data_IF_975584667040
#
_entry.id   IF_975584667040
#
_cell.length_a   1.000
_cell.length_b   1.000
_cell.length_c   1.000
_cell.angle_alpha   90.00
_cell.angle_beta   90.00
_cell.angle_gamma   90.00
#
_symmetry.space_group_name_H-M   'P 1'
#
loop_
_entity.id
_entity.type
_entity.pdbx_description
1 polymer ?
#
# COMPACT_ATOMS: atom_id res chain seq x y z
N UNK A 1 46.01 -52.33 -45.21
CA UNK A 1 45.36 -52.32 -44.64
C UNK A 1 45.08 -52.13 -42.93
N UNK A 2 44.55 -50.65 -42.47
CA UNK A 2 45.00 -49.97 -41.26
C UNK A 2 43.87 -49.88 -40.82
N UNK A 3 43.43 -50.63 -39.06
CA UNK A 3 42.14 -51.00 -38.41
C UNK A 3 41.65 -49.76 -38.12
N UNK A 4 40.42 -49.28 -38.30
CA UNK A 4 39.25 -48.52 -37.55
C UNK A 4 39.70 -48.60 -36.11
N UNK A 5 39.78 -47.36 -35.30
CA UNK A 5 39.55 -47.36 -33.75
C UNK A 5 38.40 -46.50 -33.64
N UNK A 6 37.24 -46.72 -32.92
CA UNK A 6 36.25 -45.50 -32.89
C UNK A 6 36.39 -44.77 -31.44
N UNK A 7 36.09 -43.63 -31.64
CA UNK A 7 36.55 -42.70 -30.99
C UNK A 7 34.78 -42.49 -30.01
N UNK A 8 35.36 -42.90 -29.04
CA UNK A 8 33.74 -42.64 -28.24
C UNK A 8 33.74 -41.08 -27.63
N UNK A 9 32.84 -40.46 -28.33
CA UNK A 9 32.04 -39.20 -27.90
C UNK A 9 31.35 -39.17 -26.38
N UNK A 10 32.09 -39.01 -25.47
CA UNK A 10 31.45 -39.03 -23.94
C UNK A 10 30.72 -37.60 -24.26
N UNK A 11 29.55 -37.60 -24.21
CA UNK A 11 28.39 -36.27 -23.82
C UNK A 11 28.36 -36.13 -22.68
N UNK A 12 28.83 -35.15 -22.14
CA UNK A 12 28.79 -34.48 -20.76
C UNK A 12 27.25 -34.39 -20.19
N UNK A 13 26.52 -34.68 -19.88
CA UNK A 13 25.37 -33.70 -19.49
C UNK A 13 25.81 -32.84 -18.97
N UNK A 14 25.31 -31.40 -18.77
CA UNK A 14 25.02 -30.34 -18.53
C UNK A 14 24.16 -30.37 -17.71
N UNK A 15 23.80 -30.47 -16.23
CA UNK A 15 22.47 -30.43 -15.47
C UNK A 15 22.38 -28.65 -15.08
N UNK A 16 21.17 -28.75 -15.90
CA UNK A 16 20.86 -27.29 -15.07
C UNK A 16 20.14 -27.35 -13.97
N UNK A 17 20.61 -27.08 -12.90
CA UNK A 17 19.92 -27.06 -11.65
C UNK A 17 19.05 -25.91 -11.76
N UNK A 18 17.89 -26.20 -11.44
CA UNK A 18 15.94 -25.72 -11.36
C UNK A 18 16.48 -25.94 -9.90
N UNK A 19 16.42 -24.74 -9.28
CA UNK A 19 16.40 -24.86 -8.23
C UNK A 19 14.42 -24.28 -7.84
N UNK A 20 14.11 -25.15 -8.09
CA UNK A 20 12.65 -25.39 -7.41
C UNK A 20 12.46 -25.10 -5.60
N UNK A 21 12.11 -23.79 -5.51
CA UNK A 21 11.59 -23.84 -4.33
C UNK A 21 10.14 -24.07 -4.43
N UNK A 22 10.24 -25.21 -4.03
CA UNK A 22 8.49 -26.34 -4.20
C UNK A 22 8.78 -27.73 -3.31
N UNK A 23 9.07 -27.83 -2.17
CA UNK A 23 8.59 -28.72 -1.56
C UNK A 23 8.38 -30.26 -1.60
N UNK A 24 8.87 -31.21 -1.22
CA UNK A 24 8.65 -32.51 -0.83
C UNK A 24 9.63 -32.89 0.31
N UNK A 25 9.55 -32.82 1.60
CA UNK A 25 9.68 -34.25 2.10
C UNK A 25 8.98 -34.27 3.93
N UNK A 26 8.84 -35.42 3.88
CA UNK A 26 8.11 -35.68 4.95
C UNK A 26 8.95 -36.49 6.15
N UNK A 27 8.17 -36.30 7.12
CA UNK A 27 9.30 -36.69 8.64
C UNK A 27 10.20 -36.48 8.90
N UNK A 28 9.98 -35.17 9.42
CA UNK A 28 10.35 -34.74 11.17
C UNK A 28 9.35 -34.08 11.85
N UNK A 29 9.01 -34.78 12.75
CA UNK A 29 7.94 -34.46 14.33
C UNK A 29 8.87 -33.21 14.64
N UNK A 30 7.50 -32.16 14.08
CA UNK A 30 8.19 -30.87 14.45
C UNK A 30 8.65 -30.67 16.54
N UNK A 31 9.72 -30.47 16.58
CA UNK A 31 10.98 -30.18 17.72
C UNK A 31 9.53 -28.77 17.54
N UNK A 32 8.74 -28.24 19.27
CA UNK A 32 8.18 -27.26 19.58
C UNK A 32 9.39 -26.31 19.70
N UNK A 33 9.34 -25.54 18.52
CA UNK A 33 10.20 -23.89 18.05
C UNK A 33 9.38 -22.89 19.34
N UNK A 34 9.81 -22.74 20.07
CA UNK A 34 9.55 -21.91 21.18
C UNK A 34 9.25 -20.82 20.37
N UNK A 35 8.14 -19.92 20.19
CA UNK A 35 7.64 -18.87 19.22
C UNK A 35 8.31 -17.58 19.45
N UNK A 36 9.39 -18.19 18.61
CA UNK A 36 10.16 -16.93 18.75
C UNK A 36 9.39 -15.42 18.64
N UNK A 37 9.58 -14.59 19.26
CA UNK A 37 8.84 -13.45 19.06
C UNK A 37 9.18 -12.67 18.32
N UNK A 38 8.99 -12.74 17.49
CA UNK A 38 9.21 -12.16 15.45
C UNK A 38 8.91 -10.18 16.25
N UNK A 39 9.62 -9.41 16.43
CA UNK A 39 9.66 -8.45 16.49
C UNK A 39 10.19 -7.63 15.27
N UNK A 40 9.30 -6.66 14.89
CA UNK A 40 9.90 -5.97 13.50
C UNK A 40 10.93 -5.26 13.46
N UNK A 41 12.02 -4.81 12.53
CA UNK A 41 12.81 -3.42 12.73
C UNK A 41 12.43 -2.73 14.08
N UNK A 42 13.66 -1.64 14.73
CA UNK A 42 12.54 -0.73 15.35
C UNK A 42 12.45 0.75 14.40
N UNK A 43 12.80 0.95 13.25
CA UNK A 43 11.91 1.63 12.30
C UNK A 43 10.90 1.25 11.71
N UNK A 44 10.39 0.11 11.42
CA UNK A 44 9.38 -0.33 10.97
C UNK A 44 7.88 -0.52 12.09
N UNK A 45 8.78 -0.45 13.73
CA UNK A 45 7.59 -0.41 14.64
C UNK A 45 7.48 0.65 14.78
N UNK A 46 7.98 2.26 14.96
CA UNK A 46 8.41 3.64 14.56
C UNK A 46 6.96 3.89 14.15
N UNK A 47 7.10 3.93 12.81
CA UNK A 47 6.22 4.14 11.93
C UNK A 47 4.49 3.75 12.33
N UNK A 48 4.55 2.42 12.39
CA UNK A 48 3.17 2.20 13.06
C UNK A 48 2.94 2.67 14.71
N UNK A 49 3.74 3.34 15.19
CA UNK A 49 3.76 4.03 16.52
C UNK A 49 3.27 5.25 16.11
N UNK A 50 4.24 6.16 15.34
CA UNK A 50 3.87 7.69 14.43
C UNK A 50 2.34 7.07 13.78
N UNK A 51 2.15 6.27 12.72
CA UNK A 51 0.82 6.31 12.24
C UNK A 51 -0.19 6.05 13.54
N UNK A 52 -0.25 5.15 14.17
CA UNK A 52 -1.68 5.30 14.98
C UNK A 52 -2.15 6.52 16.10
N UNK A 53 -0.77 7.20 16.70
CA UNK A 53 -0.44 8.22 17.02
C UNK A 53 -1.42 9.84 16.35
N UNK A 54 -0.70 9.81 14.56
CA UNK A 54 -1.51 10.62 13.70
C UNK A 54 -2.63 10.53 13.36
N UNK A 55 -3.09 8.87 13.45
CA UNK A 55 -5.14 8.93 13.19
C UNK A 55 -5.66 9.07 14.48
N UNK A 56 -5.54 9.20 15.58
CA UNK A 56 -5.36 9.28 16.72
C UNK A 56 -5.76 10.96 17.00
N UNK A 57 -5.12 11.61 16.88
CA UNK A 57 -4.74 13.48 17.00
C UNK A 57 -5.68 13.67 15.40
N UNK A 58 -5.81 13.25 14.40
CA UNK A 58 -6.03 14.34 13.33
C UNK A 58 -6.99 13.54 12.33
N UNK A 59 -7.36 12.75 12.85
CA UNK A 59 -7.98 11.46 11.75
C UNK A 59 -9.15 10.38 12.47
N UNK A 60 -8.92 8.97 12.17
CA UNK A 60 -10.18 7.95 12.14
C UNK A 60 -9.94 6.64 11.35
N UNK A 61 -10.56 6.11 11.62
CA UNK A 61 -10.27 4.66 11.03
C UNK A 61 -11.52 4.00 10.88
N UNK A 62 -11.24 3.00 10.48
CA UNK A 62 -12.64 2.24 10.00
C UNK A 62 -12.34 0.69 9.38
N UNK A 63 -13.00 -0.64 9.42
CA UNK A 63 -12.60 -1.81 8.99
C UNK A 63 -13.63 -1.83 7.49
N UNK A 64 -13.06 -2.72 6.82
CA UNK A 64 -13.69 -2.75 5.48
C UNK A 64 -13.55 -4.23 4.23
N UNK A 65 -14.01 -4.87 4.43
CA UNK A 65 -13.15 -5.74 3.98
C UNK A 65 -12.03 -6.60 4.43
N UNK A 66 -10.54 -7.15 3.64
CA UNK A 66 -9.83 -7.28 4.43
C UNK A 66 -8.64 -5.96 4.77
N UNK A 67 -9.13 -5.20 4.59
CA UNK A 67 -8.29 -3.73 5.26
C UNK A 67 -8.70 -3.35 6.80
N UNK A 68 -7.92 -2.77 7.55
CA UNK A 68 -8.20 -1.45 8.27
C UNK A 68 -8.31 -0.33 7.23
N UNK A 69 -8.64 0.89 7.39
CA UNK A 69 -8.44 2.03 6.67
C UNK A 69 -8.48 3.00 7.61
N UNK A 70 -6.96 4.19 7.76
CA UNK A 70 -7.07 5.52 8.47
C UNK A 70 -6.97 6.56 7.46
N UNK A 71 -7.61 7.25 7.88
CA UNK A 71 -7.61 8.28 7.20
C UNK A 71 -6.63 9.99 8.24
N UNK A 72 -6.22 10.53 7.69
CA UNK A 72 -5.48 11.76 8.12
C UNK A 72 -5.99 13.04 7.04
N UNK A 73 -6.03 14.02 8.11
CA UNK A 73 -6.40 15.75 7.71
C UNK A 73 -5.08 16.40 8.63
N UNK A 74 -4.61 17.15 7.55
CA UNK A 74 -3.56 18.18 7.97
C UNK A 74 -3.98 19.09 7.03
N UNK A 75 -3.00 20.52 7.19
CA UNK A 75 -2.96 21.91 5.94
C UNK A 75 -2.09 21.42 4.89
N UNK A 76 -2.51 21.37 3.50
CA UNK A 76 -1.93 21.68 2.60
C UNK A 76 -0.37 21.34 2.04
N UNK A 77 0.03 20.23 1.77
CA UNK A 77 1.26 20.02 1.63
C UNK A 77 2.75 20.36 0.40
N UNK A 78 3.36 20.60 0.34
CA UNK A 78 4.49 20.58 -0.41
C UNK A 78 5.02 19.12 -0.56
N UNK A 79 4.92 18.44 -2.37
CA UNK A 79 5.58 17.34 -2.04
C UNK A 79 7.01 17.54 -3.71
N UNK A 80 7.60 16.40 -3.31
CA UNK A 80 8.32 16.20 -4.54
C UNK A 80 7.68 15.52 -6.12
N UNK A 81 7.87 15.71 -6.96
CA UNK A 81 6.89 14.66 -8.02
C UNK A 81 8.46 15.04 -9.37
N UNK A 82 8.24 14.23 -10.19
CA UNK A 82 9.39 13.78 -11.27
C UNK A 82 8.26 14.47 -12.48
N UNK A 83 9.54 15.49 -13.17
CA UNK A 83 9.00 16.59 -14.16
C UNK A 83 8.34 15.57 -15.45
N UNK A 84 8.63 14.92 -15.08
CA UNK A 84 8.42 14.29 -16.84
C UNK A 84 7.65 12.31 -16.57
N UNK A 85 7.30 12.40 -15.76
CA UNK A 85 6.95 11.00 -15.10
C UNK A 85 8.14 10.47 -14.57
N UNK A 86 8.42 9.20 -15.16
CA UNK A 86 8.77 8.23 -14.48
C UNK A 86 10.64 8.71 -14.76
N UNK A 87 10.47 9.63 -16.24
CA UNK A 87 12.06 9.69 -16.31
C UNK A 87 12.96 10.99 -16.04
N UNK A 88 11.83 12.29 -15.24
CA UNK A 88 12.30 13.30 -14.65
C UNK A 88 12.95 13.90 -13.68
N UNK A 89 13.88 14.51 -13.29
CA UNK A 89 14.01 14.60 -12.34
C UNK A 89 13.06 14.86 -10.97
N UNK A 90 13.24 14.68 -9.74
CA UNK A 90 12.57 15.08 -8.97
C UNK A 90 12.29 16.94 -8.36
N UNK A 91 11.10 17.31 -8.43
CA UNK A 91 10.95 18.86 -8.83
C UNK A 91 9.96 18.94 -7.21
N UNK A 92 10.16 19.90 -6.64
CA UNK A 92 9.40 20.27 -5.74
C UNK A 92 8.17 20.80 -6.03
N UNK A 93 7.20 20.56 -5.35
CA UNK A 93 5.57 21.89 -5.81
C UNK A 93 5.14 21.89 -4.59
N UNK A 94 5.11 23.31 -4.25
CA UNK A 94 4.33 23.80 -3.33
C UNK A 94 2.92 23.60 -3.59
N UNK A 95 2.20 23.53 -2.59
CA UNK A 95 0.12 23.94 -2.43
C UNK A 95 -0.25 24.87 -3.69
N UNK A 96 -1.07 24.70 -4.33
CA UNK A 96 -1.63 25.52 -5.11
C UNK A 96 -2.45 26.77 -4.07
N UNK A 97 -2.32 27.60 -4.47
CA UNK A 97 -3.62 28.58 -3.28
C UNK A 97 -4.65 28.64 -2.99
N UNK A 98 -5.66 27.76 -3.49
CA UNK A 98 -7.21 27.44 -3.56
C UNK A 98 -6.67 26.12 -2.56
N UNK A 99 -5.62 25.14 -2.57
CA UNK A 99 -5.53 23.74 -1.75
C UNK A 99 -5.41 24.26 -0.38
N UNK A 100 -5.76 23.32 0.42
CA UNK A 100 -6.59 23.85 1.81
C UNK A 100 -6.51 22.51 2.76
N UNK A 101 -6.05 21.79 2.55
CA UNK A 101 -6.00 20.44 3.09
C UNK A 101 -5.34 19.23 2.65
N UNK A 102 -4.29 18.47 3.15
CA UNK A 102 -3.71 17.48 2.75
C UNK A 102 -4.50 16.11 3.06
N UNK A 103 -5.29 15.21 2.32
CA UNK A 103 -6.09 14.27 3.13
C UNK A 103 -5.41 12.86 2.61
N UNK A 104 -5.35 12.24 3.77
CA UNK A 104 -4.35 10.86 3.56
C UNK A 104 -5.19 9.77 4.20
N UNK A 105 -5.22 8.77 3.08
CA UNK A 105 -5.52 7.45 2.98
C UNK A 105 -4.67 6.59 3.36
N UNK A 106 -4.76 5.55 4.22
CA UNK A 106 -3.81 4.62 4.57
C UNK A 106 -4.33 2.90 4.44
N UNK A 107 -4.79 2.57 3.19
CA UNK A 107 -5.06 1.00 3.52
C UNK A 107 -3.81 -0.07 4.36
N UNK A 108 -4.27 -0.58 5.17
CA UNK A 108 -3.54 -1.87 6.33
C UNK A 108 -4.25 -2.96 5.78
N UNK A 109 -3.75 -4.19 5.74
CA UNK A 109 -3.88 -5.65 5.27
C UNK A 109 -4.46 -5.44 6.49
N UNK A 110 -5.65 -5.93 6.91
CA UNK A 110 -6.50 -6.49 8.46
C UNK A 110 -5.54 -7.03 8.98
N UNK A 111 -4.97 -8.37 8.51
CA UNK A 111 -4.27 -9.31 8.85
C UNK A 111 -2.83 -9.42 9.68
N UNK A 112 -2.38 -8.63 9.35
CA UNK A 112 -0.68 -8.12 8.72
C UNK A 112 -0.37 -6.80 9.59
N UNK A 113 -1.22 -5.90 9.37
CA UNK A 113 -1.09 -4.38 9.91
C UNK A 113 0.18 -4.17 8.58
N UNK A 114 0.28 -4.67 7.82
CA UNK A 114 1.20 -3.93 6.62
C UNK A 114 0.06 -2.97 6.04
N UNK A 115 1.12 -1.79 5.41
CA UNK A 115 0.38 -0.67 4.66
C UNK A 115 0.44 -1.11 3.46
N UNK A 116 -0.69 -1.19 2.74
CA UNK A 116 -1.03 -1.80 1.32
C UNK A 116 -0.40 -1.00 0.12
N UNK A 117 0.74 -1.75 -0.60
CA UNK A 117 0.84 -0.35 -1.84
C UNK A 117 0.17 -0.49 -3.16
N UNK A 118 0.39 0.02 -4.01
CA UNK A 118 -0.17 0.03 -5.48
C UNK A 118 -1.64 -0.36 -5.37
N UNK A 119 -2.66 0.30 -4.41
CA UNK A 119 -3.61 0.56 -4.50
C UNK A 119 -4.05 1.76 -5.18
N UNK A 120 -4.84 1.57 -6.14
CA UNK A 120 -5.74 2.74 -6.58
C UNK A 120 -6.66 3.16 -6.01
N UNK A 121 -6.67 4.66 -5.77
CA UNK A 121 -7.52 5.14 -4.38
C UNK A 121 -8.05 6.42 -5.33
N UNK A 122 -9.16 6.52 -5.01
CA UNK A 122 -10.21 7.49 -5.43
C UNK A 122 -10.79 8.00 -4.55
N UNK A 123 -10.46 9.45 -3.96
CA UNK A 123 -11.13 9.97 -2.68
C UNK A 123 -12.24 11.36 -3.05
N UNK A 124 -13.48 10.80 -2.41
CA UNK A 124 -14.26 12.13 -2.92
C UNK A 124 -14.67 12.72 -1.69
N UNK A 125 -14.82 14.02 -1.76
CA UNK A 125 -15.26 14.81 -0.20
C UNK A 125 -16.45 14.93 -0.61
N UNK A 126 -17.99 14.44 0.45
CA UNK A 126 -19.06 14.59 0.05
C UNK A 126 -19.79 15.44 1.61
N UNK A 127 -20.33 16.45 0.68
CA UNK A 127 -21.07 17.52 2.27
C UNK A 127 -22.24 16.86 2.32
N UNK A 128 -22.82 17.40 3.30
CA UNK A 128 -24.08 16.89 3.92
C UNK A 128 -25.27 16.78 3.18
N UNK A 129 -25.24 17.30 2.12
CA UNK A 129 -26.49 17.38 1.27
C UNK A 129 -26.28 16.25 0.11
N UNK A 130 -25.20 15.45 0.16
CA UNK A 130 -24.78 13.98 -0.78
C UNK A 130 -24.09 14.24 -1.92
N UNK A 131 -23.85 15.88 -1.78
CA UNK A 131 -22.89 15.96 -3.34
C UNK A 131 -21.54 15.21 -2.90
N UNK A 132 -20.72 15.31 -3.97
CA UNK A 132 -19.72 15.19 -3.67
C UNK A 132 -19.28 16.49 -4.37
N UNK A 133 -18.37 17.42 -3.43
CA UNK A 133 -17.24 18.55 -3.19
C UNK A 133 -16.50 18.61 -4.49
N UNK A 134 -15.20 17.85 -4.69
CA UNK A 134 -14.53 16.96 -5.12
C UNK A 134 -14.38 15.32 -5.02
N UNK A 135 -13.44 15.49 -6.26
CA UNK A 135 -12.99 13.80 -6.33
C UNK A 135 -11.72 14.09 -6.55
N UNK A 136 -10.77 13.28 -5.75
CA UNK A 136 -9.04 13.06 -6.90
C UNK A 136 -8.79 11.63 -6.66
N UNK A 137 -8.07 11.20 -7.62
CA UNK A 137 -6.90 10.20 -6.86
C UNK A 137 -6.13 10.41 -6.67
N UNK A 138 -5.53 9.43 -5.39
CA UNK A 138 -4.54 9.66 -4.85
C UNK A 138 -3.56 9.53 -5.01
N UNK A 139 -2.32 9.97 -4.80
CA UNK A 139 -0.74 9.56 -5.02
C UNK A 139 -0.35 8.84 -4.01
N UNK A 140 0.49 7.67 -3.98
CA UNK A 140 1.60 7.37 -3.47
C UNK A 140 2.55 7.90 -3.04
N UNK A 141 2.55 8.18 -1.49
CA UNK A 141 3.46 8.92 -0.63
C UNK A 141 5.17 7.84 -0.10
N UNK A 142 6.23 7.95 -0.04
CA UNK A 142 6.82 7.86 0.81
C UNK A 142 7.62 8.93 1.72
N UNK A 143 7.13 8.51 3.09
CA UNK A 143 7.55 9.40 3.92
C UNK A 143 7.91 8.90 5.58
N UNK A 144 7.64 8.91 6.52
CA UNK A 144 7.27 8.40 7.74
C UNK A 144 6.78 6.70 7.70
N UNK A 145 5.91 7.19 6.85
CA UNK A 145 4.86 5.52 6.69
C UNK A 145 4.44 6.13 5.21
N UNK A 146 4.15 4.67 4.84
CA UNK A 146 3.87 4.68 3.46
C UNK A 146 1.95 5.17 3.34
N UNK A 147 1.82 5.97 2.68
CA UNK A 147 -0.13 6.68 2.57
C UNK A 147 0.14 7.09 0.96
N UNK A 148 -1.38 7.13 0.78
CA UNK A 148 -2.32 7.68 -0.03
C UNK A 148 -2.39 8.86 0.54
N UNK A 149 -2.47 9.99 -0.45
CA UNK A 149 -2.88 11.17 -0.18
C UNK A 149 -3.06 12.40 -1.66
N UNK A 150 -3.50 13.15 -1.39
CA UNK A 150 -3.36 14.68 -2.77
C UNK A 150 -4.02 15.87 -1.25
N UNK A 151 -3.70 17.07 -1.74
CA UNK A 151 -4.30 18.48 -1.86
C UNK A 151 -6.00 18.46 -2.25
N UNK A 152 -6.71 18.91 -1.25
CA UNK A 152 -8.13 19.43 -1.72
C UNK A 152 -8.12 20.79 -1.53
N UNK A 153 -9.18 21.53 -2.32
CA UNK A 153 -9.37 22.66 -2.07
C UNK A 153 -10.86 22.52 -1.66
N UNK A 154 -10.95 22.73 -0.70
CA UNK A 154 -12.42 22.45 0.21
C UNK A 154 -12.91 24.25 0.73
N UNK A 155 -14.11 24.53 -0.06
CA UNK A 155 -14.73 26.28 -0.26
C UNK A 155 -14.99 26.58 1.36
N UNK A 156 -15.67 25.69 1.89
CA UNK A 156 -15.83 26.16 3.23
C UNK A 156 -15.26 25.01 4.46
N UNK A 157 -15.25 25.88 5.47
CA UNK A 157 -15.36 24.87 6.85
C UNK A 157 -16.56 24.16 7.12
N UNK A 158 -16.45 22.96 7.62
CA UNK A 158 -17.39 21.79 8.09
C UNK A 158 -17.46 20.34 8.24
N UNK A 159 -18.21 19.57 8.35
CA UNK A 159 -18.61 18.53 8.61
C UNK A 159 -18.67 17.89 7.16
N UNK A 160 -17.78 16.65 6.26
CA UNK A 160 -17.88 16.23 5.37
C UNK A 160 -17.79 14.89 5.92
N UNK A 161 -18.36 14.06 4.36
CA UNK A 161 -17.87 12.47 4.65
C UNK A 161 -16.74 12.04 3.55
N UNK A 162 -15.69 11.46 4.18
CA UNK A 162 -15.20 11.24 3.38
C UNK A 162 -15.51 9.93 2.50
N UNK A 163 -14.95 9.49 1.14
CA UNK A 163 -15.90 8.01 0.53
C UNK A 163 -14.47 7.63 -0.20
N UNK A 164 -13.37 6.98 0.22
CA UNK A 164 -12.37 6.41 -0.24
C UNK A 164 -12.83 5.11 -0.83
N UNK A 165 -12.96 4.94 -2.44
CA UNK A 165 -12.55 3.60 -3.14
C UNK A 165 -11.35 2.79 -3.03
N UNK A 166 -10.95 2.48 -2.65
CA UNK A 166 -9.52 1.69 -3.33
C UNK A 166 -10.21 0.70 -4.02
N UNK A 167 -9.39 0.38 -5.19
CA UNK A 167 -9.43 -0.66 -6.23
C UNK A 167 -8.89 -1.71 -6.09
N UNK A 168 -8.62 -2.94 -6.60
CA UNK A 168 -8.08 -4.17 -6.74
C UNK A 168 -6.30 -3.81 -6.77
N UNK A 169 -5.36 -4.10 -5.63
CA UNK A 169 -4.35 -4.10 -5.74
C UNK A 169 -3.54 -4.58 -6.82
N UNK A 170 -2.94 -3.91 -7.61
CA UNK A 170 -2.15 -4.03 -8.84
C UNK A 170 -0.76 -4.91 -8.90
N UNK A 171 -0.38 -5.24 -7.43
CA UNK A 171 0.99 -6.40 -8.11
C UNK A 171 0.95 -7.52 -7.66
N UNK A 172 2.25 -8.02 -8.64
CA UNK A 172 2.27 -10.08 -8.51
C UNK A 172 2.04 -10.46 -7.28
N UNK A 173 1.43 -11.63 -7.56
CA UNK A 173 1.28 -12.71 -6.01
C UNK A 173 1.84 -14.12 -6.53
N UNK A 174 2.54 -14.69 -5.55
CA UNK A 174 2.82 -16.19 -6.07
C UNK A 174 1.44 -16.92 -5.31
N UNK A 175 0.78 -18.15 -5.61
CA UNK A 175 -0.09 -18.80 -5.35
C UNK A 175 -0.36 -20.30 -6.08
N UNK A 176 -0.64 -21.24 -5.60
CA UNK A 176 -1.32 -22.06 -5.98
C UNK A 176 -2.54 -21.76 -6.75
N UNK A 177 -3.26 -22.99 -8.13
CA UNK A 177 -4.15 -22.82 -8.33
C UNK A 177 -5.43 -23.08 -7.75
N UNK A 178 -6.38 -22.02 -7.37
CA UNK A 178 -7.78 -22.60 -6.28
C UNK A 178 -7.68 -21.85 -5.51
N UNK A 179 -6.46 -20.84 -4.89
CA UNK A 179 -6.24 -20.50 -3.62
C UNK A 179 -7.04 -18.60 -3.61
N UNK A 180 -7.42 -18.34 -2.88
CA UNK A 180 -7.77 -16.86 -2.77
C UNK A 180 -7.03 -16.29 -2.33
N UNK A 181 -6.39 -15.58 -3.10
CA UNK A 181 -5.15 -14.54 -2.34
C UNK A 181 -5.73 -13.46 -1.32
N UNK A 182 -5.35 -12.62 -0.41
CA UNK A 182 -5.36 -11.63 0.10
C UNK A 182 -5.54 -10.55 -0.39
N UNK A 183 -6.90 -9.30 0.12
CA UNK A 183 -7.04 -8.49 -0.52
C UNK A 183 -7.16 -8.18 -2.23
N UNK A 184 -8.02 -9.64 -2.82
CA UNK A 184 -8.22 -9.83 -4.11
C UNK A 184 -9.22 -8.97 -4.62
N UNK A 185 -10.20 -8.48 -3.59
CA UNK A 185 -11.21 -7.42 -4.01
C UNK A 185 -10.89 -5.98 -3.27
N UNK A 186 -11.86 -5.21 -4.23
CA UNK A 186 -11.46 -3.50 -3.68
C UNK A 186 -12.53 -3.60 -2.07
N UNK A 187 -12.44 -2.48 -1.98
CA UNK A 187 -13.25 -1.84 -0.74
C UNK A 187 -13.64 -0.26 -1.14
N UNK A 188 -14.77 -0.07 0.05
CA UNK A 188 -14.86 1.33 -0.13
C UNK A 188 -15.33 1.63 1.03
N UNK A 189 -14.46 2.39 1.92
CA UNK A 189 -14.16 3.32 2.92
C UNK A 189 -14.75 4.22 3.16
N UNK A 190 -15.95 4.32 4.52
CA UNK A 190 -16.70 5.75 4.41
C UNK A 190 -16.51 6.31 6.06
N UNK A 191 -15.92 7.52 6.02
CA UNK A 191 -15.71 8.33 7.09
C UNK A 191 -16.80 9.61 7.53
N UNK A 192 -17.54 9.51 8.35
CA UNK A 192 -18.68 10.58 8.29
C UNK A 192 -18.00 11.50 9.57
N UNK A 193 -18.70 12.57 9.03
CA UNK A 193 -18.49 13.79 10.26
C UNK A 193 -17.22 14.03 9.92
N UNK A 194 -16.82 14.76 9.38
CA UNK A 194 -14.87 14.39 9.23
C UNK A 194 -14.75 16.20 9.10
N UNK A 195 -14.49 16.58 10.35
CA UNK A 195 -14.37 18.27 10.39
C UNK A 195 -12.93 18.65 9.65
N UNK A 196 -13.43 19.58 7.84
CA UNK A 196 -12.49 19.77 7.57
C UNK A 196 -12.50 21.60 7.78
N UNK A 197 -11.11 22.09 7.88
CA UNK A 197 -11.51 23.67 8.66
C UNK A 197 -9.55 24.17 7.58
N UNK A 198 -10.20 25.51 7.15
CA UNK A 198 -8.80 25.42 6.48
C UNK A 198 -7.80 25.86 8.06
N UNK A 199 -6.20 25.63 7.89
CA UNK A 199 -5.79 25.76 9.18
C UNK A 199 -5.11 27.34 8.72
N UNK A 200 -5.52 27.83 9.81
CA UNK A 200 -5.17 29.64 10.03
C UNK A 200 -3.51 30.12 10.13
#
# INVERSE_FOLDING_TARGET
>A
MPRFVPAVCLAVPLALALTACGGADSDKKPAAQGKSKETAPAGVAHQHTVLAAEIAARGGKTRVGDYNVGYIVEAAEPWFHAEHGTHGKQVHRAPAKDETHHIEIIPMEAKTGRIVPDVPITLEVVDKDGKVVQAKELNFYYSEFFHYANNFSIPKAGKYTLRAKLDTPTFLRHGASGEKPALSEGATATFRNVELKPES
#
